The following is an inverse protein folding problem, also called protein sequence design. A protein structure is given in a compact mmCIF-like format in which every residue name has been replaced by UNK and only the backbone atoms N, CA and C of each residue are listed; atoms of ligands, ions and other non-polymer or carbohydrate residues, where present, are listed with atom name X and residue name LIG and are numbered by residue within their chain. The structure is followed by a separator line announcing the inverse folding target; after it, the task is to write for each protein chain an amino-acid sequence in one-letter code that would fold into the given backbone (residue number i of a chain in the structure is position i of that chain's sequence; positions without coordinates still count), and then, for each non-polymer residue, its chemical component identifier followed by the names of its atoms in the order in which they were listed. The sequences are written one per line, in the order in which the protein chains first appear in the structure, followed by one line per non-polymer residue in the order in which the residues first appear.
data_IF_034905394703
#
_entry.id   IF_034905394703
#
_cell.length_a   1.000
_cell.length_b   1.000
_cell.length_c   1.000
_cell.angle_alpha   90.00
_cell.angle_beta   90.00
_cell.angle_gamma   90.00
#
_symmetry.space_group_name_H-M   'P 1'
#
loop_
_entity.id
_entity.type
_entity.pdbx_description
1 polymer ?
#
# COMPACT_ATOMS: atom_id res chain seq x y z
N UNK A 1 16.04 17.35 -9.16
CA UNK A 1 14.88 16.57 -9.59
C UNK A 1 15.23 15.50 -10.69
N UNK A 2 16.10 14.41 -10.17
CA UNK A 2 16.51 13.36 -11.16
C UNK A 2 15.30 12.86 -11.68
N UNK A 3 14.67 13.84 -12.38
CA UNK A 3 12.87 13.61 -13.02
C UNK A 3 12.83 12.17 -14.36
N UNK A 4 12.13 11.54 -14.04
CA UNK A 4 12.07 10.71 -15.80
C UNK A 4 12.79 11.20 -16.85
N UNK A 5 12.92 12.63 -17.11
CA UNK A 5 13.70 12.74 -18.17
C UNK A 5 14.94 12.24 -18.37
N UNK A 6 15.71 11.33 -17.83
CA UNK A 6 16.28 9.96 -17.75
C UNK A 6 15.90 9.36 -18.26
N UNK A 7 14.88 8.45 -18.16
CA UNK A 7 14.52 7.39 -18.55
C UNK A 7 13.56 7.67 -19.81
N UNK A 8 13.14 8.72 -20.26
CA UNK A 8 12.02 9.11 -21.19
C UNK A 8 13.01 9.88 -22.74
N UNK A 9 13.99 9.52 -22.75
CA UNK A 9 14.81 9.34 -24.16
C UNK A 9 15.08 8.67 -24.52
N UNK A 10 13.94 7.55 -25.20
CA UNK A 10 14.34 6.59 -25.99
C UNK A 10 14.10 5.03 -25.18
N UNK A 11 12.77 4.56 -24.47
CA UNK A 11 12.70 3.28 -23.96
C UNK A 11 13.57 3.27 -23.20
N UNK A 12 14.52 4.37 -22.27
CA UNK A 12 15.46 4.24 -21.87
C UNK A 12 15.22 3.42 -20.11
N UNK A 13 15.60 2.57 -20.27
CA UNK A 13 15.76 1.45 -18.97
C UNK A 13 16.86 2.08 -18.11
N UNK A 14 16.47 3.02 -17.91
CA UNK A 14 17.80 3.44 -17.41
C UNK A 14 17.69 3.92 -15.02
N UNK A 15 16.28 3.54 -14.87
CA UNK A 15 16.38 3.02 -13.90
C UNK A 15 17.24 2.74 -12.65
N UNK A 16 18.31 1.66 -12.93
CA UNK A 16 19.43 1.74 -12.15
C UNK A 16 20.22 2.38 -11.65
N UNK A 17 20.49 2.98 -13.44
CA UNK A 17 21.88 4.11 -13.37
C UNK A 17 20.97 5.57 -12.35
N UNK A 18 19.43 5.96 -12.55
CA UNK A 18 19.17 7.09 -11.91
C UNK A 18 18.98 6.71 -10.37
N UNK A 19 18.97 5.65 -10.02
CA UNK A 19 19.13 5.00 -8.51
C UNK A 19 20.18 5.69 -7.50
N UNK A 20 21.93 4.57 -8.25
CA UNK A 20 23.05 4.66 -8.03
C UNK A 20 23.32 6.45 -8.76
N UNK A 21 22.86 7.11 -9.08
CA UNK A 21 23.39 8.54 -9.49
C UNK A 21 22.65 9.01 -7.87
N UNK A 22 21.38 8.81 -8.00
CA UNK A 22 21.25 9.59 -6.91
C UNK A 22 21.29 8.88 -5.33
N UNK A 23 22.28 8.05 -5.14
CA UNK A 23 22.95 7.55 -3.74
C UNK A 23 24.20 8.45 -4.02
N UNK A 24 24.51 8.50 -4.95
CA UNK A 24 25.90 9.64 -5.16
C UNK A 24 25.74 10.86 -4.81
N UNK A 25 24.38 11.43 -5.62
CA UNK A 25 23.97 13.18 -5.09
C UNK A 25 23.97 12.88 -3.07
N UNK A 26 22.99 12.06 -2.49
CA UNK A 26 22.97 11.25 -1.20
C UNK A 26 24.34 11.86 -0.36
N UNK A 27 25.55 11.30 -1.25
CA UNK A 27 26.19 11.04 -0.27
C UNK A 27 27.28 12.25 0.15
N UNK A 28 26.81 13.35 -0.82
CA UNK A 28 27.21 14.55 -1.25
C UNK A 28 26.53 15.84 -0.50
N UNK A 29 25.30 14.82 0.52
CA UNK A 29 24.74 16.08 1.43
C UNK A 29 23.47 16.84 0.29
N UNK A 30 23.26 16.20 -0.47
CA UNK A 30 21.94 16.45 -1.49
C UNK A 30 20.57 15.38 -0.74
N UNK A 31 19.57 15.84 -1.00
CA UNK A 31 18.19 15.53 -1.03
C UNK A 31 17.62 14.82 -2.11
N UNK A 32 18.21 13.88 -2.88
CA UNK A 32 17.82 13.31 -4.49
C UNK A 32 16.21 12.98 -4.19
N UNK A 33 14.78 13.26 -5.27
CA UNK A 33 14.04 12.91 -5.34
C UNK A 33 13.96 11.73 -6.90
N UNK A 34 13.40 10.14 -6.59
CA UNK A 34 13.81 9.34 -7.64
C UNK A 34 12.55 8.89 -7.93
N UNK A 35 11.79 9.83 -9.34
CA UNK A 35 10.45 9.36 -9.76
C UNK A 35 10.30 8.48 -10.58
N UNK A 36 9.83 6.95 -10.56
CA UNK A 36 9.93 6.05 -11.78
C UNK A 36 8.69 5.15 -11.44
N UNK A 37 8.35 4.44 -12.51
CA UNK A 37 7.24 3.89 -12.11
C UNK A 37 7.27 2.36 -11.16
N UNK A 38 6.09 2.29 -10.67
CA UNK A 38 6.25 1.04 -9.69
C UNK A 38 6.84 -0.24 -10.65
N UNK A 39 5.93 -0.92 -11.53
CA UNK A 39 6.81 -2.05 -12.20
C UNK A 39 8.23 -1.69 -13.00
N UNK A 40 8.55 -0.07 -13.28
CA UNK A 40 10.03 -0.30 -13.59
C UNK A 40 11.03 -0.22 -12.43
N UNK A 41 10.74 -0.09 -11.25
CA UNK A 41 11.84 0.53 -10.29
C UNK A 41 12.22 -1.17 -9.72
N UNK A 42 11.47 -2.02 -10.15
CA UNK A 42 11.89 -3.35 -9.56
C UNK A 42 13.55 -3.46 -10.70
N UNK A 43 13.82 -2.86 -11.62
CA UNK A 43 14.94 -3.13 -12.56
C UNK A 43 16.29 -2.52 -11.62
N UNK A 44 15.71 -1.87 -10.54
CA UNK A 44 16.72 -0.77 -9.18
C UNK A 44 16.95 -1.68 -8.10
N UNK A 45 16.13 -2.87 -8.13
CA UNK A 45 16.10 -3.82 -6.74
C UNK A 45 17.61 -3.81 -6.05
N UNK A 46 18.48 -4.13 -6.68
CA UNK A 46 20.18 -4.75 -6.57
C UNK A 46 20.75 -3.21 -5.77
N UNK A 47 20.42 -1.97 -6.83
CA UNK A 47 20.89 -0.97 -6.63
C UNK A 47 20.22 -0.15 -5.23
N UNK A 48 19.21 -0.41 -4.90
CA UNK A 48 18.31 0.52 -3.90
C UNK A 48 18.99 -0.37 -2.54
N UNK A 49 19.19 -1.52 -2.47
CA UNK A 49 19.99 -2.69 -1.44
C UNK A 49 21.27 -1.94 -1.52
N UNK A 50 22.46 -2.00 -2.35
CA UNK A 50 23.74 -1.78 -1.78
C UNK A 50 23.70 -0.12 -2.14
N UNK A 51 23.53 0.66 -2.89
CA UNK A 51 23.85 1.61 -3.05
C UNK A 51 23.12 2.77 -2.20
N UNK A 52 22.18 2.25 -1.91
CA UNK A 52 21.36 3.51 -1.17
C UNK A 52 20.91 2.76 0.26
N UNK A 53 20.23 1.86 0.62
CA UNK A 53 19.91 1.35 1.78
C UNK A 53 20.77 0.67 3.09
N UNK A 54 21.69 -0.32 2.32
CA UNK A 54 22.81 -0.42 3.16
C UNK A 54 23.70 0.82 3.77
N UNK A 55 23.86 2.03 2.71
CA UNK A 55 24.73 3.03 3.13
C UNK A 55 23.73 3.81 3.82
N UNK A 56 22.05 3.75 4.26
CA UNK A 56 21.70 4.43 4.64
C UNK A 56 21.30 6.23 4.06
N UNK A 57 21.90 6.28 2.83
CA UNK A 57 21.57 7.38 1.77
C UNK A 57 20.10 8.08 1.94
N UNK A 58 20.08 9.27 2.29
CA UNK A 58 18.86 10.01 1.99
C UNK A 58 18.74 10.16 0.62
N UNK A 59 17.54 9.72 -0.13
CA UNK A 59 16.78 8.85 -1.25
C UNK A 59 15.61 8.97 -0.79
N UNK A 60 14.64 9.75 -1.56
CA UNK A 60 13.37 9.70 -1.97
C UNK A 60 12.89 9.05 -3.06
N UNK A 61 11.96 8.11 -3.10
CA UNK A 61 11.18 7.46 -3.59
C UNK A 61 9.78 7.61 -3.90
N UNK A 62 9.75 8.68 -5.13
CA UNK A 62 8.32 8.74 -5.37
C UNK A 62 7.82 8.21 -6.38
N UNK A 63 6.81 6.67 -6.57
CA UNK A 63 6.62 5.58 -7.16
C UNK A 63 5.11 5.93 -7.50
N UNK A 64 5.41 6.23 -8.86
CA UNK A 64 3.75 6.36 -9.17
C UNK A 64 3.56 5.36 -10.19
N UNK A 65 2.80 5.37 -10.53
CA UNK A 65 1.48 3.90 -11.11
C UNK A 65 1.26 2.66 -10.24
N UNK A 66 1.68 2.80 -9.16
CA UNK A 66 1.41 1.99 -8.00
C UNK A 66 0.11 1.13 -7.78
N UNK A 67 -0.26 -0.02 -8.13
CA UNK A 67 -1.76 -0.73 -7.77
C UNK A 67 -2.06 -0.78 -9.49
N UNK A 68 -3.04 -1.18 -9.79
CA UNK A 68 -3.72 -1.21 -10.81
C UNK A 68 -3.49 -0.78 -11.74
N UNK A 69 -2.85 -0.76 -13.32
CA UNK A 69 -2.48 0.12 -14.57
C UNK A 69 -2.72 -0.64 -15.39
N UNK A 70 -4.08 -1.01 -15.35
CA UNK A 70 -4.50 -2.01 -17.04
C UNK A 70 -4.67 -1.22 -18.27
N UNK A 71 -4.65 0.31 -17.81
CA UNK A 71 -4.41 0.93 -19.11
C UNK A 71 -3.34 1.15 -20.05
N UNK A 72 -2.13 0.69 -19.67
CA UNK A 72 -0.70 0.30 -20.19
C UNK A 72 -0.56 -0.66 -20.27
N UNK A 73 -1.41 -1.94 -20.13
CA UNK A 73 -1.17 -3.28 -20.47
C UNK A 73 -0.63 -4.18 -19.40
N UNK A 74 -0.47 -5.65 -19.40
CA UNK A 74 -0.26 -6.39 -18.52
C UNK A 74 1.48 -6.42 -17.70
N UNK A 75 2.20 -5.57 -18.38
CA UNK A 75 3.62 -5.33 -17.89
C UNK A 75 3.86 -4.46 -17.34
N UNK A 76 2.38 -3.00 -17.13
CA UNK A 76 3.15 -2.15 -16.29
C UNK A 76 1.80 -1.88 -14.88
N UNK A 77 2.26 -3.27 -14.53
CA UNK A 77 1.27 -3.40 -13.01
C UNK A 77 2.02 -2.84 -12.16
N UNK A 78 1.55 -2.16 -11.59
CA UNK A 78 2.61 -1.90 -10.01
C UNK A 78 1.78 -2.19 -8.35
N UNK A 79 1.88 -3.66 -8.97
CA UNK A 79 1.54 -4.69 -7.47
C UNK A 79 3.05 -5.04 -6.67
N UNK A 80 4.02 -5.09 -6.96
CA UNK A 80 4.88 -5.45 -6.88
C UNK A 80 6.20 -4.49 -5.55
N UNK A 81 5.64 -3.25 -5.82
CA UNK A 81 6.43 -1.84 -5.11
C UNK A 81 6.86 -1.95 -3.93
N UNK A 82 5.08 -2.34 -2.80
CA UNK A 82 5.52 -2.33 -1.17
C UNK A 82 6.01 -3.39 -1.01
N UNK A 83 6.09 -5.31 -1.62
CA UNK A 83 6.12 -5.93 -1.10
C UNK A 83 7.89 -5.71 -0.94
N UNK A 84 8.52 -5.54 -2.16
CA UNK A 84 9.97 -6.06 -2.19
C UNK A 84 10.21 -4.66 -1.01
N UNK A 85 9.96 -3.32 -1.11
CA UNK A 85 10.78 -2.09 -0.22
C UNK A 85 10.25 -2.60 1.41
N UNK A 86 9.25 -3.03 1.28
CA UNK A 86 9.31 -3.87 2.88
C UNK A 86 9.84 -5.01 3.48
N UNK A 87 10.25 -5.56 2.27
CA UNK A 87 11.70 -6.85 2.67
C UNK A 87 12.42 -6.11 2.71
N UNK A 88 13.37 -5.28 2.22
CA UNK A 88 14.51 -4.30 2.59
C UNK A 88 14.00 -3.39 3.71
N UNK A 89 13.33 -3.52 4.15
CA UNK A 89 13.33 -2.50 5.48
C UNK A 89 13.34 -0.71 5.00
N UNK A 90 12.50 -0.36 3.52
CA UNK A 90 12.78 0.54 3.48
C UNK A 90 11.21 1.23 3.58
N UNK A 91 10.92 2.75 4.82
CA UNK A 91 9.25 3.28 5.12
C UNK A 91 8.81 3.42 3.60
N UNK A 92 7.49 2.56 3.41
CA UNK A 92 6.48 2.93 2.44
C UNK A 92 5.49 4.29 3.14
N UNK A 93 5.14 4.64 2.22
CA UNK A 93 3.86 5.54 2.26
C UNK A 93 3.05 5.58 0.90
N UNK A 94 1.22 5.64 1.36
CA UNK A 94 0.91 5.31 0.43
C UNK A 94 -0.77 6.32 0.91
N UNK A 95 -0.60 7.95 0.18
CA UNK A 95 -1.45 8.33 0.39
C UNK A 95 -2.73 8.00 -0.42
N UNK A 96 -3.80 8.32 -0.04
CA UNK A 96 -5.42 7.85 -0.95
C UNK A 96 -5.73 9.10 -0.79
N UNK A 97 -5.30 10.38 -1.24
CA UNK A 97 -5.65 11.32 -1.84
C UNK A 97 -5.11 12.84 -1.80
N UNK A 98 -5.16 13.95 -2.46
CA UNK A 98 -4.08 15.42 -2.96
C UNK A 98 -3.34 15.35 -1.66
N UNK A 99 -4.37 15.43 -0.25
CA UNK A 99 -3.98 16.65 0.28
C UNK A 99 -3.02 15.35 1.29
N UNK A 100 -2.85 14.48 1.76
CA UNK A 100 -2.34 13.20 1.83
C UNK A 100 -1.36 12.99 1.29
N UNK A 101 -1.33 13.28 -0.01
CA UNK A 101 0.17 13.17 -1.00
C UNK A 101 1.34 14.33 -0.57
N UNK A 102 0.24 15.39 -0.76
CA UNK A 102 1.02 17.08 -0.02
C UNK A 102 1.54 16.82 0.97
N UNK A 103 1.09 16.26 2.02
CA UNK A 103 1.18 16.59 3.45
C UNK A 103 2.75 15.24 3.53
N UNK A 104 2.29 14.26 3.14
CA UNK A 104 2.80 13.01 3.23
C UNK A 104 4.45 13.17 2.80
N UNK A 105 4.51 14.22 1.50
CA UNK A 105 5.54 14.43 0.75
C UNK A 105 6.48 15.15 0.95
N UNK A 106 5.67 16.48 1.71
CA UNK A 106 6.37 17.42 2.59
C UNK A 106 7.06 16.99 3.92
N UNK A 107 6.79 16.22 4.49
CA UNK A 107 7.09 15.21 5.33
C UNK A 107 8.55 14.35 5.24
N UNK A 108 8.37 14.26 3.79
CA UNK A 108 9.52 13.37 3.95
C UNK A 108 10.85 13.88 2.49
N UNK A 109 10.61 14.88 2.84
CA UNK A 109 11.38 15.92 1.99
C UNK A 109 12.39 17.01 3.24
N UNK A 110 12.20 16.66 4.36
CA UNK A 110 12.54 17.78 5.55
C UNK A 110 13.85 16.53 5.94
N UNK A 111 14.27 17.74 6.49
CA UNK A 111 16.20 17.40 7.03
C UNK A 111 15.72 16.42 8.61
N UNK A 112 14.37 16.98 8.98
CA UNK A 112 14.58 15.66 10.33
C UNK A 112 14.14 14.05 10.43
N UNK A 113 13.72 13.40 8.64
CA UNK A 113 13.44 12.21 8.15
C UNK A 113 14.93 11.80 7.66
N UNK A 114 15.66 10.96 7.40
CA UNK A 114 16.81 10.09 7.71
C UNK A 114 16.77 9.08 7.13
N UNK A 115 17.53 8.54 6.19
CA UNK A 115 17.70 7.40 5.39
C UNK A 115 16.65 6.93 3.78
N UNK A 116 16.63 6.06 3.22
CA UNK A 116 15.95 5.81 2.14
C UNK A 116 13.96 5.60 2.47
N UNK A 117 13.56 6.38 1.61
CA UNK A 117 12.18 6.30 2.28
C UNK A 117 11.06 6.33 0.72
N UNK A 118 9.84 6.03 0.61
CA UNK A 118 8.75 5.37 -0.79
C UNK A 118 8.17 6.60 -0.36
N UNK A 119 7.04 7.16 -1.17
CA UNK A 119 5.53 7.37 -1.49
C UNK A 119 5.36 6.64 -2.65
N UNK A 120 4.49 6.11 -2.52
CA UNK A 120 3.78 5.59 -3.82
C UNK A 120 2.59 6.17 -4.25
N UNK A 121 1.75 6.39 -5.23
CA UNK A 121 0.37 6.53 -5.64
C UNK A 121 0.38 6.23 -7.00
N UNK A 122 -1.33 6.32 -7.03
CA UNK A 122 -1.94 5.61 -8.46
C UNK A 122 -1.86 6.53 -9.58
N UNK A 123 -1.68 5.87 -10.84
CA UNK A 123 -2.38 6.62 -11.45
C UNK A 123 -3.10 6.71 -11.85
N UNK A 124 -3.80 8.20 -12.14
CA UNK A 124 -4.87 8.92 -12.65
C UNK A 124 -5.20 10.39 -11.49
N UNK A 125 -6.51 10.71 -11.36
CA UNK A 125 -7.07 11.36 -10.76
C UNK A 125 -7.33 11.72 -9.01
N UNK A 126 -7.32 12.20 -8.35
CA UNK A 126 -8.31 11.82 -7.08
C UNK A 126 -9.70 11.40 -7.05
N UNK A 127 -9.73 9.89 -6.32
CA UNK A 127 -10.62 9.77 -5.83
C UNK A 127 -12.25 11.04 -5.02
N UNK A 128 -12.87 11.50 -5.91
CA UNK A 128 -14.32 11.66 -5.16
C UNK A 128 -14.64 11.46 -4.20
N UNK A 129 -14.95 9.89 -4.06
CA UNK A 129 -14.81 9.17 -2.54
C UNK A 129 -13.97 9.37 -1.35
N UNK A 130 -12.65 9.64 -1.74
CA UNK A 130 -11.41 9.37 -0.89
C UNK A 130 -11.02 10.88 -0.54
N UNK A 131 -11.45 12.20 -1.53
CA UNK A 131 -11.07 13.51 -1.32
C UNK A 131 -12.13 13.83 -0.43
N UNK A 132 -13.13 13.43 0.03
CA UNK A 132 -13.86 13.73 1.44
C UNK A 132 -12.96 13.57 2.92
N UNK A 133 -12.30 12.79 2.40
CA UNK A 133 -11.70 12.27 4.03
C UNK A 133 -10.26 12.98 4.24
N UNK A 134 -10.35 14.12 5.03
CA UNK A 134 -9.41 15.08 5.57
C UNK A 134 -7.91 14.05 5.89
N UNK A 135 -6.82 14.71 5.86
CA UNK A 135 -5.68 14.08 5.46
C UNK A 135 -5.22 14.01 7.20
N UNK A 136 -5.21 13.68 8.14
CA UNK A 136 -5.53 13.27 9.82
C UNK A 136 -3.52 13.77 10.10
N UNK A 137 -2.66 13.79 9.59
CA UNK A 137 -1.38 13.72 9.67
C UNK A 137 -0.75 12.63 10.02
N UNK A 138 -1.21 11.05 10.63
CA UNK A 138 -1.26 10.10 11.12
C UNK A 138 -0.51 8.94 10.38
N UNK A 139 0.16 8.09 10.73
CA UNK A 139 0.54 6.76 10.03
C UNK A 139 -0.80 6.17 9.61
N UNK A 140 -2.18 5.61 10.26
CA UNK A 140 -2.76 5.34 10.06
C UNK A 140 -4.27 6.10 10.58
N UNK A 141 -5.63 6.18 10.50
CA UNK A 141 -6.87 6.67 10.93
C UNK A 141 -8.23 5.96 10.52
N UNK A 142 -8.76 5.79 11.52
CA UNK A 142 -10.18 5.57 11.05
C UNK A 142 -11.42 6.00 10.14
N UNK A 143 -11.19 6.29 8.85
CA UNK A 143 -12.43 6.81 8.78
C UNK A 143 -14.19 5.94 8.58
N UNK A 144 -14.08 4.99 9.56
CA UNK A 144 -15.40 4.87 9.79
C UNK A 144 -15.70 3.74 10.78
N UNK A 145 -16.17 4.55 12.30
CA UNK A 145 -16.16 3.43 13.32
C UNK A 145 -17.52 3.22 13.74
N UNK A 146 -17.50 1.85 14.44
CA UNK A 146 -19.33 1.47 14.66
C UNK A 146 -19.34 0.86 16.40
N UNK A 147 -19.97 1.37 16.99
CA UNK A 147 -19.99 1.06 18.66
C UNK A 147 -20.36 -0.67 18.52
N UNK A 148 -19.04 -1.10 19.30
CA UNK A 148 -19.03 -2.65 19.28
C UNK A 148 -18.38 -3.39 17.85
N UNK A 149 -18.14 -2.80 16.77
CA UNK A 149 -17.23 -3.62 15.68
C UNK A 149 -16.53 -4.63 16.07
N UNK A 150 -16.66 -5.77 15.73
CA UNK A 150 -15.88 -7.04 15.58
C UNK A 150 -14.99 -7.22 14.25
N UNK A 151 -14.62 -6.68 13.76
CA UNK A 151 -14.58 -6.96 12.54
C UNK A 151 -14.06 -5.39 11.88
N UNK A 152 -12.54 -5.35 11.35
CA UNK A 152 -11.59 -4.70 10.73
C UNK A 152 -11.70 -4.75 9.57
N UNK A 153 -12.11 -3.83 9.24
CA UNK A 153 -11.82 -3.84 7.25
C UNK A 153 -10.18 -2.61 7.16
N UNK A 154 -9.44 -3.39 6.35
CA UNK A 154 -8.07 -2.10 6.33
C UNK A 154 -7.73 -2.69 4.73
N UNK A 155 -7.38 -0.97 4.72
CA UNK A 155 -6.27 -0.80 3.23
C UNK A 155 -5.99 0.21 3.72
N UNK A 156 -5.33 0.81 1.98
CA UNK A 156 -4.56 1.67 1.78
C UNK A 156 -4.63 2.25 0.24
N UNK A 157 -4.56 3.73 0.09
CA UNK A 157 -4.65 4.31 -1.85
C UNK A 157 -6.24 3.95 -1.81
N UNK A 158 -6.11 3.50 -3.36
CA UNK A 158 -7.52 3.49 -3.85
C UNK A 158 -8.22 2.25 -3.56
N UNK A 159 -7.86 1.32 -3.21
CA UNK A 159 -8.48 -0.07 -2.39
C UNK A 159 -9.26 0.44 -1.33
N UNK A 160 -8.81 1.63 -0.76
CA UNK A 160 -10.18 2.05 0.32
C UNK A 160 -11.57 2.42 -0.64
N UNK A 161 -11.94 3.03 -1.82
CA UNK A 161 -13.46 2.95 -1.77
C UNK A 161 -14.00 1.44 -2.00
N UNK A 162 -13.19 0.33 -2.31
CA UNK A 162 -14.26 -0.95 -2.33
C UNK A 162 -14.08 -1.55 -0.53
N UNK A 163 -12.96 -0.99 -0.30
CA UNK A 163 -13.45 -1.17 1.21
C UNK A 163 -14.68 -0.63 1.99
N UNK A 164 -15.07 0.72 1.83
CA UNK A 164 -15.98 1.89 2.59
C UNK A 164 -16.93 1.13 1.93
N UNK A 165 -16.94 0.94 0.41
CA UNK A 165 -18.60 0.29 -0.30
C UNK A 165 -18.80 -1.32 0.87
N UNK A 166 -18.02 -2.29 0.94
CA UNK A 166 -17.75 -3.33 1.59
C UNK A 166 -18.18 -2.95 3.04
N UNK A 167 -17.63 -1.96 3.71
CA UNK A 167 -18.24 -1.56 5.00
C UNK A 167 -19.75 -1.51 5.33
N UNK A 168 -20.04 -0.84 4.17
CA UNK A 168 -21.37 0.17 3.87
C UNK A 168 -22.65 -1.13 3.94
N UNK A 169 -22.45 -2.36 3.32
CA UNK A 169 -23.19 -3.30 2.66
C UNK A 169 -22.65 -4.68 3.95
N UNK A 170 -21.63 -4.53 4.95
CA UNK A 170 -22.21 -5.01 5.95
C UNK A 170 -22.89 -4.41 7.25
N UNK A 171 -22.34 -3.20 7.33
CA UNK A 171 -22.89 -2.37 8.34
C UNK A 171 -24.76 -2.28 7.98
N UNK A 172 -25.25 -2.22 6.63
CA UNK A 172 -26.53 -2.61 6.72
C UNK A 172 -27.03 -3.70 6.69
N UNK A 173 -25.91 -4.57 6.93
CA UNK A 173 -26.60 -6.26 7.55
C UNK A 173 -26.51 -6.43 8.84
N UNK A 174 -26.14 -5.37 9.38
CA UNK A 174 -25.90 -5.16 11.40
C UNK A 174 -24.77 -6.57 11.08
N UNK A 175 -23.48 -6.60 10.22
CA UNK A 175 -22.67 -6.98 10.80
C UNK A 175 -21.20 -5.92 10.63
N UNK A 176 -21.18 -5.32 12.07
CA UNK A 176 -20.34 -3.85 12.33
C UNK A 176 -19.42 -4.25 12.18
N UNK A 177 -18.32 -3.18 11.18
CA UNK A 177 -17.66 -3.03 10.48
C UNK A 177 -16.72 -1.97 10.75
N UNK A 178 -15.77 -1.60 11.27
CA UNK A 178 -14.62 -0.55 10.94
C UNK A 178 -14.27 -0.80 9.99
N UNK A 179 -13.60 0.75 9.34
CA UNK A 179 -12.53 0.93 8.26
C UNK A 179 -11.24 1.48 9.04
N UNK A 180 -10.02 1.19 8.95
CA UNK A 180 -9.00 1.23 9.13
C UNK A 180 -8.26 1.41 7.69
N UNK A 181 -7.56 3.18 7.35
CA UNK A 181 -6.79 3.71 6.42
C UNK A 181 -5.42 3.27 6.97
N UNK A 182 -4.41 2.79 6.10
CA UNK A 182 -2.91 2.73 6.48
C UNK A 182 -2.59 3.64 5.40
N UNK A 183 -1.62 5.11 6.20
CA UNK A 183 -0.84 5.50 5.13
C UNK A 183 0.64 5.30 5.29
N UNK A 184 1.23 5.17 6.36
CA UNK A 184 2.42 4.45 6.56
C UNK A 184 2.28 2.63 6.46
N UNK A 185 2.66 1.88 4.92
CA UNK A 185 2.80 0.75 5.18
C UNK A 185 3.83 -0.01 6.08
N UNK A 186 4.84 0.26 5.95
CA UNK A 186 6.12 0.07 6.68
C UNK A 186 7.17 0.60 6.93
N UNK A 187 7.80 0.55 8.40
CA UNK A 187 7.21 -0.63 8.93
C UNK A 187 6.21 -0.43 9.80
N UNK A 188 5.33 -1.48 10.99
CA UNK A 188 4.15 -1.02 11.92
C UNK A 188 4.93 -0.64 12.69
N UNK A 189 3.91 0.63 13.29
CA UNK A 189 4.17 0.84 14.91
C UNK A 189 3.52 -0.49 15.67
N UNK A 190 3.97 -0.43 17.16
CA UNK A 190 3.21 -1.28 17.99
C UNK A 190 1.96 -0.96 18.47
N UNK A 191 1.55 0.34 18.39
CA UNK A 191 0.18 1.21 18.55
C UNK A 191 -0.79 0.45 17.36
N UNK A 192 0.09 0.27 16.24
CA UNK A 192 -1.15 -0.01 15.08
C UNK A 192 -1.72 -1.70 15.44
N UNK A 193 -0.23 -2.55 15.67
CA UNK A 193 -0.39 -3.56 15.94
C UNK A 193 -1.60 -3.67 17.60
N UNK A 194 -1.27 -3.23 18.27
CA UNK A 194 -2.52 -3.04 19.40
C UNK A 194 -4.02 -2.60 18.87
N UNK A 195 -4.04 -1.90 17.91
CA UNK A 195 -4.98 -0.93 17.46
C UNK A 195 -5.96 -2.49 17.15
N UNK A 196 -4.94 -3.06 16.07
CA UNK A 196 -5.67 -3.96 15.04
C UNK A 196 -6.04 -5.48 15.98
N UNK A 197 -5.43 -5.67 17.08
CA UNK A 197 -5.38 -7.27 17.88
C UNK A 197 -6.54 -6.97 18.54
N UNK A 198 -7.45 -5.98 18.59
CA UNK A 198 -8.78 -5.95 19.22
C UNK A 198 -10.04 -6.16 18.50
N UNK A 199 -9.81 -6.64 17.42
CA UNK A 199 -10.52 -7.08 16.58
C UNK A 199 -10.92 -8.97 16.46
N UNK A 200 -11.91 -9.66 16.44
CA UNK A 200 -11.91 -10.96 16.13
C UNK A 200 -11.98 -11.18 14.77
N UNK A 201 -12.23 -10.25 14.09
CA UNK A 201 -11.57 -10.73 12.07
C UNK A 201 -11.00 -9.49 11.75
N UNK A 202 -10.17 -9.56 11.13
CA UNK A 202 -9.20 -8.22 9.99
C UNK A 202 -9.10 -9.10 8.70
N UNK A 203 -10.18 -8.38 7.95
CA UNK A 203 -9.83 -8.10 6.51
C UNK A 203 -8.74 -7.33 6.25
N UNK A 204 -7.59 -7.38 5.42
CA UNK A 204 -6.66 -6.35 4.94
C UNK A 204 -6.83 -6.76 3.37
N UNK A 205 -7.19 -5.68 2.60
CA UNK A 205 -6.96 -5.76 1.24
C UNK A 205 -6.42 -4.88 0.51
N UNK A 206 -5.45 -5.33 -0.88
CA UNK A 206 -4.01 -4.47 -1.41
C UNK A 206 -4.17 -4.93 -2.60
N UNK A 207 -3.99 -3.82 -3.48
CA UNK A 207 -3.55 -3.87 -4.93
C UNK A 207 -2.36 -4.15 -4.96
N UNK A 208 -1.77 -5.37 -4.68
CA UNK A 208 -0.52 -5.69 -4.12
C UNK A 208 0.12 -7.05 -4.25
N UNK A 209 0.61 -7.85 -4.93
CA UNK A 209 1.02 -9.38 -5.00
C UNK A 209 0.87 -9.95 -3.21
N UNK A 210 -0.13 -11.21 -2.98
CA UNK A 210 -0.12 -11.71 -1.49
C UNK A 210 0.90 -11.82 -0.79
N UNK A 211 1.94 -12.56 -1.69
CA UNK A 211 3.30 -12.93 -1.02
C UNK A 211 4.33 -11.91 -1.01
N UNK A 212 4.53 -11.43 0.59
CA UNK A 212 5.49 -10.20 0.76
C UNK A 212 4.92 -9.17 0.48
N UNK A 213 3.36 -8.95 0.53
CA UNK A 213 2.63 -8.22 0.96
C UNK A 213 2.45 -7.26 2.33
N UNK A 214 1.76 -6.38 2.18
CA UNK A 214 1.64 -5.68 3.35
C UNK A 214 0.92 -6.69 4.52
N UNK A 215 -0.08 -7.10 3.79
CA UNK A 215 -0.97 -7.83 4.55
C UNK A 215 -0.88 -9.34 5.29
N UNK A 216 0.23 -9.62 4.41
CA UNK A 216 1.32 -11.10 5.34
C UNK A 216 2.08 -10.23 5.90
N UNK A 217 2.75 -9.36 6.40
CA UNK A 217 3.51 -8.89 7.35
C UNK A 217 2.85 -8.20 8.71
N UNK A 218 1.40 -7.88 8.33
CA UNK A 218 0.63 -7.58 9.63
C UNK A 218 0.21 -8.93 9.97
N UNK A 219 -0.23 -9.80 9.18
CA UNK A 219 -0.56 -11.31 9.69
C UNK A 219 0.27 -12.13 10.77
N UNK A 220 1.71 -11.56 10.39
CA UNK A 220 2.73 -12.09 11.02
C UNK A 220 2.67 -11.02 12.21
N UNK A 221 2.84 -9.80 12.25
CA UNK A 221 3.07 -9.21 13.20
C UNK A 221 1.97 -9.42 14.60
N UNK A 222 0.61 -10.03 13.92
CA UNK A 222 -0.17 -10.34 15.06
C UNK A 222 -0.23 -11.11 15.44
N UNK A 223 0.04 -12.30 14.62
CA UNK A 223 0.80 -13.71 14.74
C UNK A 223 1.67 -13.56 16.42
N UNK A 224 2.69 -12.95 16.17
CA UNK A 224 3.97 -12.57 16.87
C UNK A 224 3.52 -11.94 18.18
N UNK A 225 2.53 -11.19 18.54
CA UNK A 225 1.63 -10.83 19.39
C UNK A 225 0.77 -11.81 20.00
N UNK A 226 0.56 -12.80 19.87
CA UNK A 226 -0.28 -13.79 20.37
C UNK A 226 -1.78 -13.04 19.74
N UNK A 227 -1.74 -12.34 19.08
CA UNK A 227 -3.43 -12.70 18.26
C UNK A 227 -3.92 -13.87 17.81
N UNK A 228 -5.28 -14.05 18.10
CA UNK A 228 -6.04 -15.49 17.97
C UNK A 228 -7.07 -14.89 17.23
N UNK A 229 -7.70 -14.16 16.63
CA UNK A 229 -8.16 -13.84 15.55
C UNK A 229 -8.22 -14.83 14.18
N UNK A 230 -9.39 -13.87 13.79
CA UNK A 230 -9.03 -14.56 12.23
C UNK A 230 -8.68 -13.51 11.13
N UNK A 231 -7.31 -13.26 10.33
CA UNK A 231 -7.13 -12.73 9.42
C UNK A 231 -7.36 -13.00 8.25
N UNK A 232 -8.10 -12.16 7.16
CA UNK A 232 -8.09 -12.78 5.24
C UNK A 232 -7.55 -11.47 4.74
N UNK A 233 -6.44 -12.38 4.22
CA UNK A 233 -5.97 -11.28 2.82
C UNK A 233 -6.50 -11.40 1.78
N UNK A 234 -6.87 -10.19 1.19
CA UNK A 234 -7.10 -9.99 -0.13
C UNK A 234 -6.22 -9.63 -0.92
N UNK A 235 -5.93 -10.00 -1.73
CA UNK A 235 -4.55 -9.72 -2.25
C UNK A 235 -4.24 -10.42 -3.66
N UNK A 236 -3.02 -9.66 -4.85
CA UNK A 236 -2.69 -10.28 -6.06
C UNK A 236 -2.33 -11.45 -5.90
N UNK A 237 -3.03 -13.23 -6.25
CA UNK A 237 -2.69 -14.01 -6.26
C UNK A 237 -1.76 -14.67 -7.81
N UNK A 238 -2.15 -13.90 -8.48
CA UNK A 238 -1.33 -13.79 -9.49
C UNK A 238 -0.47 -13.21 -10.39
N UNK A 239 0.24 -13.49 -11.28
CA UNK A 239 1.49 -12.38 -11.90
C UNK A 239 1.02 -11.68 -13.31
N UNK A 240 0.26 -12.60 -13.98
CA UNK A 240 -0.63 -12.41 -14.79
C UNK A 240 -2.18 -11.44 -14.94
N UNK A 241 -2.40 -10.38 -14.99
CA UNK A 241 -3.23 -9.65 -14.56
C UNK A 241 -3.71 -9.05 -16.28
N UNK A 242 -5.38 -9.24 -16.82
CA UNK A 242 -4.98 -9.09 -17.95
C UNK A 242 -5.06 -7.42 -18.55
N UNK A 243 -5.27 -7.14 -19.80
CA UNK A 243 -5.82 -5.69 -20.31
C UNK A 243 -7.12 -5.70 -19.96
N UNK A 244 -7.42 -4.65 -19.06
CA UNK A 244 -8.72 -4.62 -18.87
C UNK A 244 -8.95 -3.05 -18.40
N UNK A 245 -10.02 -2.69 -17.64
CA UNK A 245 -10.58 -1.73 -16.91
C UNK A 245 -10.43 -2.29 -15.21
N UNK A 246 -9.92 -1.27 -14.34
CA UNK A 246 -9.65 -1.48 -12.84
C UNK A 246 -11.07 -2.13 -12.18
N UNK A 247 -12.07 -1.83 -12.37
CA UNK A 247 -13.30 -2.85 -11.65
C UNK A 247 -13.09 -4.12 -12.16
N UNK A 248 -12.60 -4.25 -13.66
CA UNK A 248 -12.54 -5.83 -13.98
C UNK A 248 -11.43 -7.00 -13.61
N UNK A 249 -10.47 -6.01 -13.42
CA UNK A 249 -9.22 -7.07 -12.54
C UNK A 249 -9.70 -6.96 -11.31
N UNK A 250 -10.34 -5.97 -10.53
CA UNK A 250 -10.49 -5.84 -9.25
C UNK A 250 -11.58 -7.17 -9.09
N UNK A 251 -12.77 -6.96 -9.72
CA UNK A 251 -13.55 -8.67 -10.00
C UNK A 251 -12.82 -9.69 -10.10
N UNK A 252 -11.66 -9.91 -10.95
CA UNK A 252 -10.68 -11.29 -11.15
C UNK A 252 -10.07 -11.79 -9.91
N UNK A 253 -9.73 -10.45 -9.22
CA UNK A 253 -8.44 -10.71 -7.97
C UNK A 253 -9.33 -10.47 -6.69
N UNK A 254 -10.88 -10.69 -7.07
CA UNK A 254 -11.49 -10.83 -5.65
C UNK A 254 -11.18 -9.39 -4.55
N UNK A 255 -11.02 -8.80 -5.39
CA UNK A 255 -10.55 -7.32 -4.68
C UNK A 255 -12.11 -5.95 -4.87
N UNK A 256 -13.31 -6.15 -5.50
CA UNK A 256 -14.15 -5.62 -5.43
C UNK A 256 -14.98 -5.81 -4.14
N UNK A 257 -15.99 -4.52 -3.81
CA UNK A 257 -16.84 -4.51 -2.20
C UNK A 257 -17.41 -6.19 -2.55
N UNK A 258 -17.73 -6.46 -3.50
CA UNK A 258 -18.88 -7.73 -3.30
C UNK A 258 -18.56 -9.37 -2.96
N UNK A 259 -16.90 -9.32 -3.48
CA UNK A 259 -15.97 -10.29 -2.97
C UNK A 259 -15.50 -9.99 -1.61
N UNK A 260 -15.11 -8.90 -1.34
CA UNK A 260 -14.89 -8.49 0.35
C UNK A 260 -15.38 -8.53 1.29
N UNK A 261 -16.89 -8.52 0.79
CA UNK A 261 -17.96 -8.43 1.24
C UNK A 261 -18.13 -9.90 1.95
N UNK A 262 -18.01 -11.25 0.42
CA UNK A 262 -18.42 -12.29 0.97
C UNK A 262 -17.22 -13.29 1.67
N UNK A 263 -15.84 -13.05 1.66
CA UNK A 263 -15.34 -12.91 2.36
C UNK A 263 -15.40 -12.93 3.77
N UNK A 264 -15.89 -11.69 4.41
CA UNK A 264 -16.18 -11.53 5.75
C UNK A 264 -16.81 -12.63 6.33
N UNK A 265 -18.36 -12.58 5.33
CA UNK A 265 -19.35 -13.53 5.83
C UNK A 265 -19.24 -14.80 5.31
N UNK A 266 -17.98 -15.56 4.51
CA UNK A 266 -17.70 -16.99 5.00
C UNK A 266 -17.08 -16.91 6.27
N UNK A 267 -16.51 -16.15 6.34
CA UNK A 267 -15.15 -15.95 7.91
C UNK A 267 -16.43 -16.44 8.81
N UNK A 268 -17.61 -15.35 8.70
CA UNK A 268 -18.66 -15.72 10.26
C UNK A 268 -19.25 -17.26 9.90
N UNK A 269 -19.43 -17.62 9.07
CA UNK A 269 -20.44 -18.75 8.94
C UNK A 269 -19.12 -20.29 9.80
N UNK A 270 -18.49 -20.36 8.98
CA UNK A 270 -17.27 -21.30 9.37
C UNK A 270 -16.71 -21.32 10.97
N UNK A 271 -17.18 -19.51 11.78
CA UNK A 271 -16.93 -19.63 13.23
C UNK A 271 -17.71 -20.08 14.08
N UNK A 272 -19.34 -20.50 13.79
CA UNK A 272 -20.30 -20.98 14.24
C UNK A 272 -20.52 -22.76 13.83
N UNK A 273 -19.68 -22.89 13.20
CA UNK A 273 -19.85 -24.74 12.99
C UNK A 273 -18.85 -25.41 13.57
N UNK A 274 -17.52 -24.60 14.30
CA UNK A 274 -16.37 -25.32 14.70
C UNK A 274 -16.42 -24.81 16.34
N UNK A 275 -18.21 -24.13 17.33
CA UNK A 275 -18.15 -24.65 18.33
C UNK A 275 -19.64 -25.74 18.50
#
# INVERSE_FOLDING_TARGET
ALSSAASDVYKRQAEQHAVTFAAGLASQGMLPVVCIYSTFLQRSYDQIIHDVNLLKENVVFAIDRAGFVPADGETHQGIYDAAFLSQIGIPVYAPSNYEELQYWLHYLLQDTVSGPRAIRYPRGGESAKLAQYPCTKREYDFLYETPGAEILLVSYADELEDILEAANQLNAASQNADVLRLVKLYPFTDKLIDTVSKYKIVLFAEECVAAGGIGEHLAYALQQKGWNGRFLHCAVHTACLPHATVPQIKQCTGLDAADLVQAVRSALTKGENEL
#
